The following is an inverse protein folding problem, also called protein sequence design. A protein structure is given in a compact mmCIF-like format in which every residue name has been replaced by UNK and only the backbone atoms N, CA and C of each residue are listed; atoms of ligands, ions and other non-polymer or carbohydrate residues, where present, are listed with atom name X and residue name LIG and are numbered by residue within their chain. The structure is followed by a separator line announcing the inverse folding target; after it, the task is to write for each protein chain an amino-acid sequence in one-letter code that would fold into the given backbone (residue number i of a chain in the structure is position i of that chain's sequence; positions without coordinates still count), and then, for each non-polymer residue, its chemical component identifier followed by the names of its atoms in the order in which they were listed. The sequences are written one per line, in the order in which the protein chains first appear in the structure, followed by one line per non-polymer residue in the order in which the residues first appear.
data_IF_647057307939
#
_entry.id   IF_647057307939
#
_cell.length_a   1.000
_cell.length_b   1.000
_cell.length_c   1.000
_cell.angle_alpha   90.00
_cell.angle_beta   90.00
_cell.angle_gamma   90.00
#
_symmetry.space_group_name_H-M   'P 1'
#
loop_
_entity.id
_entity.type
_entity.pdbx_description
1 polymer ?
#
# COMPACT_ATOMS: atom_id res chain seq x y z
N UNK A 1 17.75 -18.37 2.00
CA UNK A 1 16.51 -17.21 1.80
C UNK A 1 15.33 -18.54 1.91
N UNK A 2 14.87 -18.23 2.96
CA UNK A 2 13.16 -18.88 3.76
C UNK A 2 12.10 -18.19 3.39
N UNK A 3 11.25 -18.17 2.14
CA UNK A 3 10.13 -17.10 1.60
C UNK A 3 9.16 -18.22 2.23
N UNK A 4 7.93 -17.58 2.83
CA UNK A 4 6.61 -18.03 2.88
C UNK A 4 5.77 -17.16 2.74
N UNK A 5 4.93 -18.13 1.74
CA UNK A 5 3.43 -16.40 1.52
C UNK A 5 2.20 -17.63 2.08
N UNK A 6 1.79 -16.40 2.35
CA UNK A 6 0.49 -16.59 3.38
C UNK A 6 -0.87 -15.96 2.36
N UNK A 7 -2.24 -17.03 2.42
CA UNK A 7 -3.75 -16.47 2.08
C UNK A 7 -4.07 -15.96 3.00
N UNK A 8 -4.70 -15.21 3.77
CA UNK A 8 -5.58 -14.55 4.96
C UNK A 8 -6.95 -13.58 4.20
N UNK A 9 -8.23 -14.75 4.64
CA UNK A 9 -9.24 -14.19 4.32
C UNK A 9 -9.40 -12.58 5.74
N UNK A 10 -9.87 -11.98 5.40
CA UNK A 10 -10.88 -10.82 6.30
C UNK A 10 -11.60 -9.84 5.53
N UNK A 11 -12.38 -9.34 6.23
CA UNK A 11 -13.58 -8.35 6.17
C UNK A 11 -12.80 -6.83 5.85
N UNK A 12 -11.89 -6.81 6.06
CA UNK A 12 -11.14 -5.11 6.03
C UNK A 12 -9.62 -5.23 5.42
N UNK A 13 -8.97 -5.29 4.56
CA UNK A 13 -7.72 -5.59 4.36
C UNK A 13 -6.48 -4.72 5.53
N UNK A 14 -6.90 -3.79 5.61
CA UNK A 14 -5.68 -2.95 6.41
C UNK A 14 -5.60 -3.60 7.77
N UNK A 15 -6.72 -3.79 8.56
CA UNK A 15 -7.09 -4.16 9.72
C UNK A 15 -6.31 -5.79 9.37
N UNK A 16 -6.54 -6.72 8.72
CA UNK A 16 -6.16 -7.79 8.64
C UNK A 16 -4.47 -7.62 8.23
N UNK A 17 -4.12 -6.72 7.51
CA UNK A 17 -2.52 -6.77 7.34
C UNK A 17 -1.78 -6.13 8.67
N UNK A 18 -2.03 -5.21 9.28
CA UNK A 18 -1.67 -5.16 10.79
C UNK A 18 -1.58 -6.40 11.29
N UNK A 19 -2.64 -6.91 11.81
CA UNK A 19 -2.97 -8.17 12.50
C UNK A 19 -1.72 -8.80 11.70
N UNK A 20 -1.72 -9.75 10.80
CA UNK A 20 -0.78 -10.50 10.67
C UNK A 20 0.27 -9.77 10.58
N UNK A 21 1.04 -8.76 10.46
CA UNK A 21 1.71 -8.30 10.54
C UNK A 21 3.03 -7.82 12.15
N UNK A 22 1.97 -7.85 12.88
CA UNK A 22 2.18 -8.25 14.27
C UNK A 22 2.18 -9.46 14.77
N UNK A 23 1.55 -10.62 14.07
CA UNK A 23 1.55 -11.98 14.59
C UNK A 23 2.97 -12.69 14.42
N UNK A 24 3.17 -12.53 12.75
CA UNK A 24 4.41 -12.65 11.96
C UNK A 24 5.61 -12.13 13.12
N UNK A 25 5.23 -10.99 13.90
CA UNK A 25 6.44 -10.06 14.47
C UNK A 25 7.50 -9.41 13.25
N UNK A 26 6.41 -9.13 12.19
CA UNK A 26 7.36 -8.61 11.53
C UNK A 26 8.45 -7.33 11.75
N UNK A 27 9.77 -7.10 11.37
CA UNK A 27 10.28 -5.76 11.54
C UNK A 27 9.51 -4.59 10.89
N UNK A 28 9.87 -5.26 9.65
CA UNK A 28 9.70 -3.82 8.45
C UNK A 28 8.24 -4.64 7.39
N UNK A 29 7.34 -3.46 7.20
CA UNK A 29 6.08 -3.83 6.21
C UNK A 29 6.43 -3.36 4.93
N UNK A 30 6.36 -3.85 3.75
CA UNK A 30 6.43 -3.00 2.68
C UNK A 30 5.06 -3.49 1.97
N UNK A 31 4.63 -2.08 1.12
CA UNK A 31 3.09 -2.00 0.32
C UNK A 31 3.39 -1.35 -1.31
N UNK A 32 2.69 -2.42 -1.63
CA UNK A 32 3.10 -2.00 -3.12
C UNK A 32 1.53 -1.20 -3.27
N UNK A 33 1.90 0.24 -3.62
CA UNK A 33 1.10 0.86 -4.40
C UNK A 33 0.34 1.13 -5.34
N UNK A 34 0.09 0.57 -6.39
CA UNK A 34 -0.33 0.28 -7.51
C UNK A 34 -1.06 1.28 -8.30
N UNK A 35 -0.34 1.97 -8.97
CA UNK A 35 -1.11 2.82 -9.84
C UNK A 35 -2.22 2.60 -10.70
N UNK A 36 -3.72 3.27 -10.30
CA UNK A 36 -4.66 3.07 -11.21
C UNK A 36 -4.44 3.77 -12.18
N UNK A 37 -5.27 3.90 -13.12
CA UNK A 37 -4.93 4.80 -14.49
C UNK A 37 -6.51 5.73 -14.31
N UNK A 38 -6.19 6.56 -15.12
CA UNK A 38 -7.65 7.53 -15.42
C UNK A 38 -8.75 7.25 -15.76
N UNK A 39 -8.44 5.72 -16.88
CA UNK A 39 -9.41 5.39 -17.23
C UNK A 39 -10.13 3.98 -16.21
N UNK A 40 -9.29 2.64 -15.74
CA UNK A 40 -9.79 2.46 -13.85
C UNK A 40 -10.32 3.08 -13.34
N UNK A 41 -10.46 4.79 -12.78
CA UNK A 41 -10.70 5.33 -12.33
C UNK A 41 -12.48 5.51 -12.44
N UNK A 42 -12.51 6.42 -13.70
CA UNK A 42 -13.64 6.65 -13.98
C UNK A 42 -14.76 5.28 -14.73
N UNK A 43 -14.30 3.84 -14.98
CA UNK A 43 -14.87 2.87 -14.97
C UNK A 43 -15.65 2.12 -13.12
N UNK A 44 -14.56 2.83 -12.96
CA UNK A 44 -15.18 1.96 -11.11
C UNK A 44 -16.02 3.28 -10.95
N UNK A 45 -16.40 4.58 -11.16
CA UNK A 45 -17.14 5.40 -10.64
C UNK A 45 -18.41 4.92 -11.37
N UNK A 46 -18.67 4.55 -12.90
CA UNK A 46 -19.68 4.05 -13.64
C UNK A 46 -20.22 2.45 -13.15
N UNK A 47 -19.59 1.81 -12.29
CA UNK A 47 -19.74 0.38 -12.10
C UNK A 47 -20.21 0.54 -10.45
N UNK A 48 -20.86 1.57 -10.37
CA UNK A 48 -21.57 1.83 -9.03
C UNK A 48 -20.59 1.90 -7.30
N UNK A 49 -19.02 1.43 -7.67
CA UNK A 49 -18.31 0.89 -6.73
C UNK A 49 -17.68 2.30 -6.26
N UNK A 50 -18.30 3.04 -5.50
CA UNK A 50 -18.00 4.61 -5.03
C UNK A 50 -17.52 3.93 -3.74
N UNK A 51 -16.98 2.97 -3.31
CA UNK A 51 -16.36 2.77 -1.57
C UNK A 51 -14.84 2.62 -2.12
N UNK A 52 -14.27 2.03 -3.42
CA UNK A 52 -12.72 1.78 -3.72
C UNK A 52 -11.93 3.04 -3.93
N UNK A 53 -12.67 4.32 -4.52
CA UNK A 53 -12.09 5.49 -5.29
C UNK A 53 -11.88 6.36 -4.43
N UNK A 54 -11.62 6.85 -2.87
CA UNK A 54 -11.17 8.07 -2.12
C UNK A 54 -9.95 7.59 -1.74
N UNK A 55 -9.03 8.84 -2.42
CA UNK A 55 -7.88 9.42 -1.59
C UNK A 55 -6.44 8.40 -1.61
N UNK A 56 -5.46 8.40 -2.13
CA UNK A 56 -4.56 8.26 -2.08
C UNK A 56 -4.05 7.47 -1.67
N UNK A 57 -4.66 6.30 -0.39
CA UNK A 57 -4.00 5.91 1.36
C UNK A 57 -5.03 4.81 1.42
N UNK A 58 -6.10 4.57 1.48
CA UNK A 58 -6.91 3.20 1.24
C UNK A 58 -6.32 2.20 2.76
N UNK A 59 -6.52 1.01 2.08
CA UNK A 59 -5.41 -0.02 3.63
C UNK A 59 -4.03 0.47 3.76
N UNK A 60 -3.39 1.22 2.37
CA UNK A 60 -1.62 1.53 2.86
C UNK A 60 -1.70 2.26 3.84
N UNK A 61 -2.31 3.52 3.92
CA UNK A 61 -2.52 4.58 4.99
C UNK A 61 -3.00 4.00 6.25
N UNK A 62 -3.77 3.14 6.38
CA UNK A 62 -4.65 3.04 7.55
C UNK A 62 -3.36 1.55 7.97
N UNK A 63 -2.30 1.12 7.44
CA UNK A 63 -1.17 0.52 7.97
C UNK A 63 0.19 0.96 7.93
N UNK A 64 0.26 2.22 7.31
CA UNK A 64 1.48 3.01 7.62
C UNK A 64 1.13 3.80 9.26
N UNK A 65 0.00 4.00 9.05
CA UNK A 65 -0.10 4.64 10.95
C UNK A 65 -0.40 3.74 11.79
N UNK A 66 -1.33 2.43 11.82
CA UNK A 66 -1.31 1.19 12.98
C UNK A 66 -0.42 0.24 12.95
N UNK A 67 0.65 0.18 11.63
CA UNK A 67 1.38 -0.88 12.12
C UNK A 67 1.96 -0.37 13.00
N UNK A 68 2.70 -1.68 13.58
CA UNK A 68 3.58 -1.87 15.06
C UNK A 68 4.89 -1.90 14.33
N UNK A 69 5.28 -2.00 13.16
CA UNK A 69 6.43 -2.28 12.55
C UNK A 69 6.62 -1.21 11.44
N UNK A 70 7.89 -0.70 11.28
CA UNK A 70 8.39 0.26 10.01
C UNK A 70 7.67 -0.47 8.99
N UNK A 71 6.82 1.05 8.13
CA UNK A 71 5.95 0.86 6.97
C UNK A 71 6.52 1.49 6.12
N UNK A 72 6.72 0.73 4.85
CA UNK A 72 6.79 1.32 3.69
C UNK A 72 5.92 1.05 2.59
N UNK A 73 5.18 2.46 1.56
CA UNK A 73 4.72 2.07 0.82
C UNK A 73 5.30 2.30 -0.62
N UNK A 74 5.33 1.89 -1.27
CA UNK A 74 6.16 2.02 -2.35
C UNK A 74 4.97 2.48 -3.89
N UNK A 75 5.54 2.92 -4.48
CA UNK A 75 5.49 2.91 -6.38
C UNK A 75 6.22 3.08 -7.35
N UNK A 76 5.81 2.83 -8.65
CA UNK A 76 6.84 3.00 -9.42
C UNK A 76 6.73 4.99 -9.94
N UNK A 77 7.96 4.79 -10.06
CA UNK A 77 7.98 6.85 -10.79
C UNK A 77 7.24 6.32 -11.90
N UNK A 78 6.39 7.82 -12.49
CA UNK A 78 6.25 8.27 -13.57
C UNK A 78 6.77 9.01 -14.37
N UNK A 79 6.38 8.31 -15.58
CA UNK A 79 7.73 9.52 -16.61
C UNK A 79 8.80 7.94 -17.16
N UNK A 80 9.94 8.99 -17.53
CA UNK A 80 11.43 8.14 -18.41
C UNK A 80 12.06 8.32 -17.32
N UNK A 81 12.09 8.63 -16.13
CA UNK A 81 12.53 8.64 -14.63
C UNK A 81 12.35 7.41 -14.27
N UNK A 82 13.68 6.43 -14.11
CA UNK A 82 13.01 5.47 -13.62
C UNK A 82 13.09 5.34 -11.74
N UNK A 83 12.87 4.54 -11.15
CA UNK A 83 12.74 4.00 -9.72
C UNK A 83 11.14 4.32 -8.88
N UNK A 84 11.74 4.25 -7.97
CA UNK A 84 10.11 4.19 -6.93
C UNK A 84 10.14 5.27 -6.09
N UNK A 85 8.80 5.80 -5.79
CA UNK A 85 8.68 6.86 -4.64
C UNK A 85 8.45 5.89 -3.70
N UNK A 86 8.58 6.29 -2.15
CA UNK A 86 8.06 5.86 -0.89
C UNK A 86 7.56 6.90 0.10
N UNK A 87 6.94 5.72 0.49
CA UNK A 87 5.99 6.75 1.45
C UNK A 87 5.87 5.93 2.87
N UNK A 88 6.28 6.81 4.09
CA UNK A 88 6.32 6.49 5.17
C UNK A 88 5.39 7.25 6.14
N UNK A 89 5.01 6.88 7.29
CA UNK A 89 4.55 7.42 8.22
C UNK A 89 5.02 9.53 8.46
N UNK A 90 6.22 9.36 8.29
CA UNK A 90 6.65 10.66 8.42
C UNK A 90 6.73 11.42 7.04
N UNK A 91 7.24 10.77 6.19
CA UNK A 91 7.84 11.50 4.60
C UNK A 91 6.90 10.76 3.52
N UNK A 92 6.27 11.75 2.71
CA UNK A 92 5.49 11.04 1.58
C UNK A 92 6.05 11.21 0.31
N UNK A 93 6.00 10.85 -0.35
CA UNK A 93 6.71 10.30 -1.70
C UNK A 93 7.69 10.84 -1.97
N UNK A 94 8.62 10.32 -1.40
CA UNK A 94 10.14 10.99 -1.16
C UNK A 94 10.37 10.26 -2.12
N UNK A 95 11.47 10.39 -3.45
CA UNK A 95 12.31 9.75 -4.09
C UNK A 95 14.09 9.43 -3.73
N UNK A 96 14.01 8.29 -3.36
CA UNK A 96 15.66 7.96 -3.28
C UNK A 96 16.09 8.17 -4.28
N UNK A 97 17.26 8.79 -4.17
CA UNK A 97 18.08 8.66 -5.86
C UNK A 97 18.74 7.34 -5.56
N UNK A 98 18.60 6.66 -6.56
CA UNK A 98 20.14 5.35 -6.82
C UNK A 98 20.77 5.58 -7.42
#
# INVERSE_FOLDING_TARGET
VEVQTSLVEGKEKGPTIVGEARKEEASLLILGQRKRSLTWRLLMTWAGERGSSSGNGGFVEYCIQHAHCMTLAVRKKGGNVGGYLLTTKKHKDFWLLA
#
